data_IF_951965721989
#
_entry.id   IF_951965721989
#
_cell.length_a   1.000
_cell.length_b   1.000
_cell.length_c   1.000
_cell.angle_alpha   90.00
_cell.angle_beta   90.00
_cell.angle_gamma   90.00
#
_symmetry.space_group_name_H-M   'P 1'
#
loop_
_entity.id
_entity.type
_entity.pdbx_description
1 polymer ?
#
# COMPACT_ATOMS: atom_id res chain seq x y z
N UNK A 1 8.43 3.67 -5.82
CA UNK A 1 8.23 2.65 -6.72
C UNK A 1 6.79 2.48 -7.13
N UNK A 2 6.30 2.53 -8.99
CA UNK A 2 4.96 2.09 -9.40
C UNK A 2 4.89 0.75 -9.07
N UNK A 3 3.44 0.53 -8.78
CA UNK A 3 3.47 -0.96 -8.50
C UNK A 3 2.12 -1.44 -9.25
N UNK A 4 1.45 -2.29 -9.97
CA UNK A 4 0.43 -2.67 -11.04
C UNK A 4 -0.38 -3.89 -10.51
N UNK A 5 -1.37 -4.19 -10.51
CA UNK A 5 -1.97 -5.19 -9.76
C UNK A 5 -3.21 -5.52 -10.28
N UNK A 6 -3.17 -6.42 -10.93
CA UNK A 6 -4.42 -7.25 -11.53
C UNK A 6 -5.23 -7.86 -10.52
N UNK A 7 -6.49 -7.47 -10.31
CA UNK A 7 -7.07 -8.28 -8.93
C UNK A 7 -7.64 -9.49 -10.04
N UNK A 8 -7.30 -10.41 -8.78
CA UNK A 8 -7.70 -12.24 -9.03
C UNK A 8 -9.52 -12.21 -8.94
N UNK A 9 -10.50 -12.83 -9.65
CA UNK A 9 -11.36 -13.08 -9.83
C UNK A 9 -11.83 -13.96 -8.65
N UNK A 10 -12.28 -14.04 -7.11
CA UNK A 10 -12.74 -15.27 -6.34
C UNK A 10 -14.10 -15.06 -6.32
N UNK A 11 -14.90 -15.89 -6.88
CA UNK A 11 -16.64 -15.90 -6.58
C UNK A 11 -16.64 -14.32 -7.60
N UNK A 12 -18.00 -13.86 -6.80
CA UNK A 12 -18.30 -12.84 -7.24
C UNK A 12 -16.95 -11.56 -6.77
N UNK A 13 -15.92 -11.74 -6.63
CA UNK A 13 -15.18 -10.56 -5.77
C UNK A 13 -14.13 -10.59 -6.40
N UNK A 14 -13.08 -9.49 -6.61
CA UNK A 14 -12.29 -8.88 -6.86
C UNK A 14 -11.54 -8.91 -5.84
N UNK A 15 -10.21 -9.62 -5.73
CA UNK A 15 -9.12 -9.50 -4.54
C UNK A 15 -7.47 -8.92 -4.96
N UNK A 16 -7.32 -8.28 -3.95
CA UNK A 16 -6.04 -7.68 -4.86
C UNK A 16 -4.70 -8.49 -3.87
N UNK A 17 -5.11 -9.49 -2.59
CA UNK A 17 -4.22 -10.01 -1.86
C UNK A 17 -3.46 -9.53 -1.19
N UNK A 18 -3.77 -8.25 -0.54
CA UNK A 18 -2.55 -7.85 0.45
C UNK A 18 -3.75 -7.13 1.75
N UNK A 19 -3.47 -6.80 2.83
CA UNK A 19 -4.36 -5.96 4.24
C UNK A 19 -3.71 -4.53 3.97
N UNK A 20 -4.40 -3.32 4.63
CA UNK A 20 -3.89 -2.42 4.70
C UNK A 20 -4.41 -1.91 6.35
N UNK A 21 -3.40 -0.74 7.00
CA UNK A 21 -3.19 -0.43 8.24
C UNK A 21 -3.24 1.00 8.13
N UNK A 22 -2.92 2.13 9.73
CA UNK A 22 -2.84 3.58 8.85
C UNK A 22 -4.78 4.30 8.57
N UNK A 23 -4.70 5.27 8.34
CA UNK A 23 -5.79 6.42 8.03
C UNK A 23 -5.65 7.25 9.25
N UNK A 24 -5.81 9.11 8.78
CA UNK A 24 -5.95 9.72 9.61
C UNK A 24 -6.76 9.43 10.66
N UNK A 25 -7.83 9.10 10.62
CA UNK A 25 -9.05 8.29 11.78
C UNK A 25 -8.10 7.43 12.79
N UNK A 26 -7.24 6.28 12.45
CA UNK A 26 -6.27 5.30 13.26
C UNK A 26 -5.09 6.42 14.17
N UNK A 27 -4.84 5.42 15.10
CA UNK A 27 -3.99 5.73 16.37
C UNK A 27 -2.49 5.13 15.45
N UNK A 28 -1.86 6.42 15.08
CA UNK A 28 -0.45 6.09 14.71
C UNK A 28 0.49 5.59 14.82
N UNK A 29 0.38 5.18 16.41
CA UNK A 29 1.42 4.88 17.49
C UNK A 29 1.78 3.31 17.76
N UNK A 30 0.13 2.94 16.83
CA UNK A 30 0.04 1.43 16.89
C UNK A 30 0.37 0.72 15.54
N UNK A 31 0.97 1.64 14.68
CA UNK A 31 1.62 0.82 13.35
C UNK A 31 3.13 0.84 13.44
N UNK A 32 2.99 -0.55 13.43
CA UNK A 32 4.47 -0.72 13.56
C UNK A 32 5.63 -0.48 12.37
N UNK A 33 5.24 -0.50 11.43
CA UNK A 33 5.80 -0.06 9.69
C UNK A 33 6.72 1.48 9.44
N UNK A 34 5.96 2.03 10.34
CA UNK A 34 6.54 3.88 10.86
C UNK A 34 7.74 3.55 11.63
N UNK A 35 8.87 4.39 11.40
CA UNK A 35 9.78 5.03 11.67
C UNK A 35 8.90 6.34 13.06
N UNK A 36 8.34 7.10 12.56
CA UNK A 36 7.90 8.10 12.59
C UNK A 36 5.99 7.82 13.36
N UNK A 37 6.18 7.83 14.64
CA UNK A 37 4.80 7.08 14.98
C UNK A 37 3.70 8.79 14.94
N UNK A 38 3.77 9.32 14.26
CA UNK A 38 2.66 10.79 14.08
C UNK A 38 2.13 10.65 12.66
N UNK A 39 3.13 9.36 12.29
CA UNK A 39 2.26 9.13 10.38
C UNK A 39 1.29 8.24 10.44
N UNK A 40 0.24 9.05 9.85
CA UNK A 40 -1.41 9.02 9.72
C UNK A 40 -1.27 8.22 8.14
N UNK A 41 0.04 7.35 7.35
CA UNK A 41 -0.46 6.92 5.98
C UNK A 41 -1.26 5.38 6.04
N UNK A 42 -1.09 4.73 4.75
CA UNK A 42 -1.77 3.94 4.20
C UNK A 42 -1.05 2.69 4.69
N UNK A 43 -0.01 1.82 4.95
CA UNK A 43 0.81 0.93 5.21
C UNK A 43 0.25 -0.67 4.32
N UNK A 44 0.67 -1.31 4.03
CA UNK A 44 0.79 -2.61 3.46
C UNK A 44 1.05 -3.44 4.62
N UNK A 45 -0.30 -4.28 5.53
CA UNK A 45 0.43 -4.72 6.89
C UNK A 45 0.55 -6.45 6.30
N UNK A 46 0.21 -6.72 5.73
CA UNK A 46 0.21 -8.06 5.24
C UNK A 46 -0.16 -8.35 3.72
N UNK A 47 0.98 -9.23 2.79
CA UNK A 47 0.79 -9.89 1.63
C UNK A 47 0.63 -11.09 1.19
N UNK A 48 -0.77 -11.57 0.78
CA UNK A 48 -0.65 -12.93 0.75
C UNK A 48 0.24 -13.41 -0.63
N UNK A 49 0.32 -14.64 0.01
CA UNK A 49 1.77 -15.67 -0.61
C UNK A 49 1.21 -16.16 -1.87
N UNK A 50 1.67 -16.59 -3.17
CA UNK A 50 1.56 -16.78 -4.47
C UNK A 50 0.02 -15.21 -4.91
N UNK A 51 -0.25 -14.29 -4.22
CA UNK A 51 -1.47 -13.64 -4.47
C UNK A 51 -1.00 -12.64 -5.35
N UNK A 52 -1.82 -11.92 -6.36
CA UNK A 52 -2.02 -10.93 -7.08
C UNK A 52 -1.00 -9.90 -6.82
N UNK A 53 -0.82 -9.31 -5.22
CA UNK A 53 -0.21 -7.91 -4.85
C UNK A 53 1.55 -8.30 -4.61
N UNK A 54 1.46 -9.96 -4.28
CA UNK A 54 2.77 -10.27 -3.82
C UNK A 54 3.87 -10.63 -5.69
N UNK A 55 2.52 -11.13 -6.69
CA UNK A 55 3.58 -11.23 -8.00
C UNK A 55 3.58 -9.69 -8.35
N UNK A 56 3.28 -8.75 -8.08
CA UNK A 56 3.45 -7.57 -8.67
C UNK A 56 4.42 -6.74 -7.98
N UNK A 57 5.00 -7.36 -6.61
CA UNK A 57 5.75 -6.80 -5.98
C UNK A 57 5.86 -6.17 -4.80
N UNK A 58 4.45 -5.86 -4.52
CA UNK A 58 4.56 -5.20 -3.06
C UNK A 58 4.88 -6.32 -1.95
N UNK A 59 5.64 -5.33 -0.76
CA UNK A 59 5.79 -5.47 0.13
C UNK A 59 5.15 -5.11 1.34
N UNK A 60 5.23 -6.13 2.18
CA UNK A 60 4.88 -5.32 3.70
C UNK A 60 5.83 -4.18 4.01
N UNK A 61 4.91 -3.50 4.84
CA UNK A 61 5.49 -2.12 5.08
C UNK A 61 5.67 -1.11 3.92
N UNK A 62 5.14 -2.07 2.68
CA UNK A 62 5.11 -0.49 2.05
C UNK A 62 4.03 0.76 2.32
N UNK A 63 4.57 1.95 1.86
CA UNK A 63 3.53 2.96 2.09
C UNK A 63 3.09 3.53 1.02
N UNK A 64 1.69 3.46 1.22
CA UNK A 64 1.05 3.90 -0.37
C UNK A 64 0.45 5.34 -0.30
N UNK A 65 1.27 5.77 -1.57
CA UNK A 65 0.90 7.33 -1.63
C UNK A 65 -0.07 7.68 -2.85
N UNK A 66 -0.15 6.89 -3.85
CA UNK A 66 -1.23 7.00 -4.70
C UNK A 66 -1.50 5.55 -4.85
N UNK A 67 -3.40 5.73 -5.29
CA UNK A 67 -3.82 4.75 -5.79
C UNK A 67 -4.83 4.80 -6.89
N UNK A 68 -4.34 4.41 -7.87
CA UNK A 68 -4.95 5.23 -9.21
C UNK A 68 -4.89 6.20 -9.61
N UNK A 69 -4.29 7.36 -9.10
CA UNK A 69 -3.77 8.62 -9.57
C UNK A 69 -4.67 9.58 -8.04
N UNK A 70 -4.93 9.10 -7.11
CA UNK A 70 -5.70 9.38 -6.25
C UNK A 70 -4.74 9.31 -4.99
N UNK A 71 -4.42 10.48 -4.11
CA UNK A 71 -3.34 10.40 -3.10
C UNK A 71 -4.11 9.91 -2.07
N UNK A 72 -3.38 9.68 -1.18
CA UNK A 72 -3.77 8.31 0.08
C UNK A 72 -3.09 9.01 0.94
N UNK A 73 -1.99 10.16 1.32
CA UNK A 73 -1.51 10.71 2.37
C UNK A 73 -2.15 11.62 3.29
N UNK A 74 -3.65 11.69 3.37
CA UNK A 74 -4.69 11.78 3.84
C UNK A 74 -5.74 11.65 3.95
N UNK A 75 -5.98 10.55 3.97
CA UNK A 75 -7.12 9.67 3.86
C UNK A 75 -7.65 9.12 5.18
N UNK A 76 -8.62 9.11 5.20
CA UNK A 76 -9.45 7.86 6.32
C UNK A 76 -9.07 6.47 5.59
N UNK A 77 -9.28 5.47 6.52
CA UNK A 77 -9.32 3.97 6.63
C UNK A 77 -9.68 3.80 5.58
N UNK A 78 -11.63 4.10 5.71
CA UNK A 78 -12.30 3.28 4.73
C UNK A 78 -12.49 4.10 3.50
N UNK A 79 -12.07 5.30 2.89
CA UNK A 79 -11.72 6.14 2.25
C UNK A 79 -10.72 5.08 1.46
N UNK A 80 -9.51 4.45 1.73
CA UNK A 80 -8.59 3.79 1.42
C UNK A 80 -8.89 2.68 0.54
N UNK A 81 -9.77 2.03 1.84
CA UNK A 81 -10.56 0.74 1.14
C UNK A 81 -11.12 0.70 0.19
N UNK A 82 -11.98 2.14 0.52
CA UNK A 82 -12.57 2.28 -0.46
C UNK A 82 -12.37 2.27 -2.15
N UNK A 83 -11.10 2.88 -2.19
CA UNK A 83 -10.21 2.88 -3.75
C UNK A 83 -9.80 1.72 -4.09
N UNK A 84 -9.27 0.92 -3.08
CA UNK A 84 -8.69 -0.32 -3.36
C UNK A 84 -9.77 -1.01 -3.90
N UNK A 85 -11.02 -1.19 -3.20
CA UNK A 85 -11.86 -1.95 -3.82
C UNK A 85 -12.98 -1.97 -4.45
N UNK A 86 -12.86 -0.99 -5.37
CA UNK A 86 -13.81 -0.80 -6.34
C UNK A 86 -14.10 -1.97 -7.64
N UNK A 87 -15.29 -2.30 -7.51
CA UNK A 87 -15.68 -3.57 -8.62
C UNK A 87 -15.15 -3.42 -10.08
N UNK A 88 -15.22 -2.00 -10.92
CA UNK A 88 -15.74 -1.91 -11.74
C UNK A 88 -13.76 -1.43 -12.11
N UNK A 89 -12.91 -1.06 -11.35
CA UNK A 89 -11.59 -1.09 -11.52
C UNK A 89 -10.61 -2.56 -10.90
N UNK A 90 -10.46 -3.53 -12.40
CA UNK A 90 -9.46 -4.64 -12.48
C UNK A 90 -8.64 -4.58 -12.37
N UNK A 91 -7.66 -3.29 -12.39
CA UNK A 91 -6.12 -2.71 -12.23
C UNK A 91 -6.64 -1.66 -11.25
N UNK A 92 -5.52 -1.90 -10.79
CA UNK A 92 -4.79 -0.96 -9.77
C UNK A 92 -3.79 -1.02 -10.10
N UNK A 93 -3.04 0.67 -9.79
CA UNK A 93 -1.99 1.35 -10.20
C UNK A 93 -1.17 1.82 -8.78
N UNK A 94 -0.57 1.52 -7.86
CA UNK A 94 -0.18 2.04 -6.98
C UNK A 94 1.11 2.72 -7.04
N UNK A 95 1.33 4.19 -6.31
CA UNK A 95 2.45 4.40 -6.08
C UNK A 95 2.99 4.40 -4.52
N UNK A 96 4.04 3.69 -4.50
CA UNK A 96 4.31 3.65 -2.94
C UNK A 96 5.82 4.05 -2.37
N UNK A 97 6.34 3.86 -1.10
CA UNK A 97 7.72 4.29 -0.95
C UNK A 97 7.84 2.90 0.17
N UNK A 98 9.18 2.45 -0.28
CA UNK A 98 9.95 1.18 0.62
C UNK A 98 11.07 2.02 1.25
N UNK A 99 11.23 2.13 2.63
CA UNK A 99 12.51 2.02 3.03
C UNK A 99 13.30 1.50 3.14
N UNK A 100 13.43 0.27 2.60
CA UNK A 100 15.00 -0.25 1.87
C UNK A 100 15.55 0.43 0.48
N UNK A 101 14.54 0.76 -0.60
CA UNK A 101 14.82 1.89 -1.60
C UNK A 101 15.18 3.02 -0.85
N UNK A 102 14.68 3.65 0.21
CA UNK A 102 14.97 5.05 0.44
C UNK A 102 16.70 5.08 1.02
N UNK A 103 16.77 4.17 2.24
CA UNK A 103 18.33 3.40 2.24
C UNK A 103 19.28 3.24 1.35
N UNK A 104 18.86 2.54 0.39
CA UNK A 104 20.05 2.49 -1.03
C UNK A 104 20.17 3.55 -1.91
N UNK A 105 19.10 4.53 -2.11
CA UNK A 105 18.93 5.77 -2.19
C UNK A 105 20.40 6.67 -1.85
N UNK A 106 20.03 6.71 -0.17
CA UNK A 106 21.15 7.29 0.60
C UNK A 106 22.32 7.17 0.17
N UNK A 107 22.80 6.11 0.59
CA UNK A 107 24.12 4.74 0.39
C UNK A 107 24.49 5.36 -0.76
N UNK A 108 23.70 5.73 -2.15
CA UNK A 108 24.76 5.71 -3.08
C UNK A 108 24.78 7.32 -3.39
N UNK A 109 24.54 7.88 -2.86
CA UNK A 109 24.39 9.41 -2.55
C UNK A 109 25.60 10.30 -2.19
N UNK A 110 25.54 8.61 -1.16
CA UNK A 110 27.24 9.44 0.03
C UNK A 110 28.46 8.44 -0.58
N UNK A 111 28.67 7.71 -1.57
CA UNK A 111 29.77 7.09 -2.13
C UNK A 111 29.92 8.05 -3.53
#
# INVERSE_FOLDING_TARGET
QRIEIHKLRQGDNLILGFSIGGGIDQDPTQNPFSEDKTDKGIYVTRVTEGGPAEVAGLQIGDKIMQVNGWDMTMVTHDQARKRLTKRNEEVVRLLVTRQSLQKAVQQSMMS
#
